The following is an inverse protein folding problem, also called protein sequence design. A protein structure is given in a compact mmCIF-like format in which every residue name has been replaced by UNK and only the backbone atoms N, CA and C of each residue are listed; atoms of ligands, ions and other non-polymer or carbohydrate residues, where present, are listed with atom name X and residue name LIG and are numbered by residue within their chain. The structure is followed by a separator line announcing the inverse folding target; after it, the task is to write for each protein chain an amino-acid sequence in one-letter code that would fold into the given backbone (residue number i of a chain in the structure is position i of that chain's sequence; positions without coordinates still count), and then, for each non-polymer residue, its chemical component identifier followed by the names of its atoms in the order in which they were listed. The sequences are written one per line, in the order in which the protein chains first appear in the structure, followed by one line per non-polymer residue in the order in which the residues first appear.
data_IF_929960487729
#
_entry.id   IF_929960487729
#
_cell.length_a   1.000
_cell.length_b   1.000
_cell.length_c   1.000
_cell.angle_alpha   90.00
_cell.angle_beta   90.00
_cell.angle_gamma   90.00
#
_symmetry.space_group_name_H-M   'P 1'
#
loop_
_entity.id
_entity.type
_entity.pdbx_description
1 polymer ?
#
# COMPACT_ATOMS: atom_id res chain seq x y z
N UNK A 1 26.00 -4.01 6.22
CA UNK A 1 24.81 -4.22 5.09
C UNK A 1 23.99 -2.66 5.10
N UNK A 2 23.80 -2.05 4.06
CA UNK A 2 22.75 -1.13 4.15
C UNK A 2 21.33 -2.13 3.39
N UNK A 3 20.41 -2.44 3.91
CA UNK A 3 19.51 -3.01 3.28
C UNK A 3 18.76 -2.14 2.90
N UNK A 4 18.31 -1.82 1.42
CA UNK A 4 17.58 -1.42 1.03
C UNK A 4 16.15 -1.34 1.17
N UNK A 5 15.76 -0.09 1.24
CA UNK A 5 14.44 -0.02 1.61
C UNK A 5 13.21 -0.39 0.78
N UNK A 6 12.61 -2.17 1.09
CA UNK A 6 11.73 -2.53 0.36
C UNK A 6 12.20 -3.89 -0.02
N UNK A 7 13.38 -4.24 0.12
CA UNK A 7 13.81 -5.32 -0.10
C UNK A 7 13.17 -6.82 0.70
N UNK A 8 12.49 -6.39 2.24
CA UNK A 8 12.15 -7.53 3.12
C UNK A 8 10.68 -7.73 2.94
N UNK A 9 9.85 -6.65 1.88
CA UNK A 9 8.54 -6.90 1.61
C UNK A 9 8.48 -8.40 0.22
N UNK A 10 7.22 -8.67 0.18
CA UNK A 10 6.99 -9.44 -0.83
C UNK A 10 7.38 -8.86 -2.49
N UNK A 11 7.48 -7.95 -2.24
CA UNK A 11 7.30 -7.11 -4.05
C UNK A 11 8.81 -6.78 -4.22
N UNK A 12 9.63 -6.78 -2.90
CA UNK A 12 11.36 -6.47 -3.29
C UNK A 12 11.04 -5.55 -4.04
N UNK A 13 10.41 -4.29 -3.85
CA UNK A 13 11.07 -2.97 -3.88
C UNK A 13 10.27 -1.99 -2.98
N UNK A 14 10.77 -0.56 -2.93
CA UNK A 14 10.06 0.41 -2.32
C UNK A 14 9.33 0.96 -2.97
N UNK A 15 7.55 1.05 -2.45
CA UNK A 15 6.28 1.59 -2.81
C UNK A 15 6.92 2.88 -3.23
N UNK A 16 5.96 3.11 -4.71
CA UNK A 16 6.47 4.84 -4.96
C UNK A 16 5.05 5.93 -4.42
N UNK A 17 5.26 6.93 -3.92
CA UNK A 17 4.13 8.20 -3.44
C UNK A 17 2.82 7.87 -4.37
N UNK A 18 2.68 7.68 -5.57
CA UNK A 18 1.36 7.70 -6.77
C UNK A 18 0.86 6.42 -6.15
N UNK A 19 1.20 5.09 -5.76
CA UNK A 19 0.94 4.28 -5.24
C UNK A 19 0.25 4.14 -3.97
N UNK A 20 0.46 4.67 -3.02
CA UNK A 20 -0.20 5.44 -1.51
C UNK A 20 -1.17 6.59 -2.50
N UNK A 21 -1.04 7.43 -3.52
CA UNK A 21 -1.93 8.16 -3.45
C UNK A 21 -2.85 7.74 -4.71
N UNK A 22 -3.19 6.59 -5.25
CA UNK A 22 -4.22 6.10 -6.00
C UNK A 22 -4.97 5.46 -5.01
N UNK A 23 -4.31 4.52 -3.83
CA UNK A 23 -4.75 3.79 -3.00
C UNK A 23 -5.98 5.07 -2.49
N UNK A 24 -5.60 6.05 -2.05
CA UNK A 24 -6.38 6.73 -0.90
C UNK A 24 -7.38 7.75 -2.12
N UNK A 25 -6.89 7.86 -3.45
CA UNK A 25 -8.22 8.09 -4.25
C UNK A 25 -9.33 7.67 -4.07
N UNK A 26 -8.90 6.06 -4.43
CA UNK A 26 -9.81 4.94 -4.64
C UNK A 26 -10.75 4.54 -3.38
N UNK A 27 -9.82 4.92 -1.96
CA UNK A 27 -11.26 5.27 -0.71
C UNK A 27 -12.02 6.39 -0.73
N UNK A 28 -11.51 7.48 -1.73
CA UNK A 28 -12.21 8.88 -1.40
C UNK A 28 -12.98 8.94 -2.91
N UNK A 29 -13.14 7.59 -3.47
CA UNK A 29 -14.40 7.62 -4.58
C UNK A 29 -15.77 6.79 -4.58
N UNK A 30 -16.64 6.86 -5.96
CA UNK A 30 -17.47 6.45 -5.18
C UNK A 30 -17.23 4.57 -5.61
N UNK A 31 -15.93 4.35 -6.45
CA UNK A 31 -15.66 2.84 -6.20
C UNK A 31 -15.35 2.14 -5.21
N UNK A 32 -15.52 2.70 -3.97
CA UNK A 32 -15.32 2.51 -2.57
C UNK A 32 -16.66 2.67 -1.72
N UNK A 33 -17.79 2.77 -2.27
CA UNK A 33 -19.34 3.41 -1.71
C UNK A 33 -19.49 2.40 -0.89
N UNK A 34 -19.30 0.79 -0.54
CA UNK A 34 -19.74 0.33 0.65
C UNK A 34 -18.49 -0.58 2.10
N UNK A 35 -17.39 0.37 1.05
CA UNK A 35 -15.76 0.08 1.85
C UNK A 35 -15.89 1.08 3.32
N UNK A 36 -15.69 0.89 4.91
CA UNK A 36 -15.64 1.35 5.37
C UNK A 36 -15.48 0.91 6.67
N UNK A 37 -14.77 1.52 7.55
CA UNK A 37 -13.75 1.02 9.29
C UNK A 37 -12.99 0.13 8.72
N UNK A 38 -12.10 0.04 7.54
CA UNK A 38 -11.33 -0.76 7.10
C UNK A 38 -9.52 0.14 6.91
N UNK A 39 -8.62 -0.54 7.51
CA UNK A 39 -7.18 0.01 7.24
C UNK A 39 -6.75 -0.75 5.86
N UNK A 40 -6.55 0.10 5.01
CA UNK A 40 -6.08 -0.24 3.58
C UNK A 40 -4.26 -0.02 3.61
N UNK A 41 -3.94 -1.49 4.13
CA UNK A 41 -2.37 -1.58 4.00
C UNK A 41 -1.87 -1.20 2.40
N UNK A 42 -0.94 -0.28 1.98
CA UNK A 42 -0.18 -0.44 0.87
C UNK A 42 1.71 -0.62 1.29
N UNK A 43 1.98 -1.63 1.28
CA UNK A 43 3.48 -1.83 2.35
C UNK A 43 4.10 -2.55 0.95
N UNK A 44 3.69 -3.35 0.57
CA UNK A 44 4.34 -4.45 -0.61
C UNK A 44 4.32 -5.33 -0.40
N UNK A 45 3.28 -5.31 0.93
CA UNK A 45 2.91 -6.90 1.44
C UNK A 45 3.60 -7.63 3.06
N UNK A 46 4.33 -6.20 3.70
CA UNK A 46 5.35 -6.78 4.38
C UNK A 46 4.67 -6.28 5.70
N UNK A 47 3.18 -6.22 6.14
CA UNK A 47 2.92 -6.97 7.29
C UNK A 47 1.82 -8.07 7.01
N UNK A 48 1.99 -8.64 5.91
CA UNK A 48 1.02 -9.63 5.84
C UNK A 48 1.12 -11.07 6.20
N UNK A 49 2.68 -11.31 6.24
CA UNK A 49 3.12 -12.89 6.44
C UNK A 49 3.58 -12.69 7.85
#
# INVERSE_FOLDING_TARGET
MKASFGEQNPMKRMGTSDEVAKAALFLASDDSSYITGIDLTVDGGATQL
#
